data_IF_957369671289
#
_entry.id   IF_957369671289
#
_cell.length_a   1.000
_cell.length_b   1.000
_cell.length_c   1.000
_cell.angle_alpha   90.00
_cell.angle_beta   90.00
_cell.angle_gamma   90.00
#
_symmetry.space_group_name_H-M   'P 1'
#
loop_
_entity.id
_entity.type
_entity.pdbx_description
1 polymer ?
#
# COMPACT_ATOMS: atom_id res chain seq x y z
N UNK A 1 9.96 -12.05 -19.86
CA UNK A 1 10.47 -10.17 -20.26
C UNK A 1 10.18 -10.06 -18.84
N UNK A 2 11.49 -8.99 -18.21
CA UNK A 2 10.86 -8.12 -16.91
C UNK A 2 10.68 -6.76 -17.22
N UNK A 3 9.76 -6.38 -16.31
CA UNK A 3 9.48 -4.91 -16.62
C UNK A 3 9.96 -3.97 -15.68
N UNK A 4 9.93 -2.68 -16.36
CA UNK A 4 10.36 -1.80 -15.10
C UNK A 4 9.05 -0.80 -14.87
N UNK A 5 8.79 -0.61 -13.42
CA UNK A 5 8.15 0.36 -12.84
C UNK A 5 8.77 1.95 -12.38
N UNK A 6 7.70 2.74 -12.95
CA UNK A 6 8.31 3.83 -12.34
C UNK A 6 8.88 4.17 -11.03
N UNK A 7 9.22 5.01 -10.42
CA UNK A 7 9.23 5.06 -9.20
C UNK A 7 8.20 5.17 -8.30
N UNK A 8 7.43 5.51 -8.43
CA UNK A 8 5.98 5.51 -7.58
C UNK A 8 4.65 4.74 -8.49
N UNK A 9 4.52 3.59 -7.74
CA UNK A 9 3.35 3.19 -8.38
C UNK A 9 1.40 2.82 -7.13
N UNK A 10 0.80 3.49 -7.48
CA UNK A 10 -0.12 3.43 -6.16
C UNK A 10 -1.24 2.47 -6.83
N UNK A 11 -1.62 1.59 -6.17
CA UNK A 11 -2.37 0.09 -6.71
C UNK A 11 -3.63 0.39 -5.57
N UNK A 12 -4.98 1.04 -6.29
CA UNK A 12 -6.27 1.02 -5.52
C UNK A 12 -7.29 -0.03 -5.64
N UNK A 13 -8.29 -0.16 -4.32
CA UNK A 13 -9.15 -0.94 -5.01
C UNK A 13 -9.48 -1.59 -3.66
N UNK A 14 -11.21 -1.70 -3.67
CA UNK A 14 -12.15 -2.16 -2.44
C UNK A 14 -11.51 -3.19 -2.00
N UNK A 15 -12.18 -3.68 -0.92
CA UNK A 15 -11.94 -5.29 -0.54
C UNK A 15 -11.67 -6.18 -0.84
N UNK A 16 -10.96 -7.03 -0.57
CA UNK A 16 -10.90 -8.47 -2.12
C UNK A 16 -10.99 -8.12 -3.13
N UNK A 17 -10.83 -6.93 -3.81
CA UNK A 17 -10.93 -6.94 -5.26
C UNK A 17 -10.02 -7.23 -5.76
N UNK A 18 -8.43 -8.14 -5.22
CA UNK A 18 -7.24 -8.53 -5.82
C UNK A 18 -6.36 -7.45 -5.91
N UNK A 19 -6.64 -6.30 -5.41
CA UNK A 19 -5.30 -5.41 -5.32
C UNK A 19 -4.43 -5.99 -5.07
N UNK A 20 -3.86 -6.69 -3.53
CA UNK A 20 -3.06 -7.00 -3.00
C UNK A 20 -1.80 -8.06 -4.14
N UNK A 21 -2.57 -8.96 -4.81
CA UNK A 21 -2.36 -10.19 -5.67
C UNK A 21 -1.88 -9.44 -7.01
N UNK A 22 -2.60 -8.60 -7.69
CA UNK A 22 -1.92 -7.69 -8.54
C UNK A 22 -0.54 -7.25 -8.10
N UNK A 23 -1.20 -6.15 -7.26
CA UNK A 23 0.69 -5.62 -6.95
C UNK A 23 1.77 -6.82 -6.54
N UNK A 24 1.48 -7.81 -5.76
CA UNK A 24 2.56 -8.57 -5.57
C UNK A 24 3.14 -9.03 -6.92
N UNK A 25 1.79 -9.75 -8.37
CA UNK A 25 2.66 -10.16 -9.25
C UNK A 25 3.46 -8.93 -10.42
N UNK A 26 2.69 -7.58 -10.00
CA UNK A 26 3.52 -6.77 -10.77
C UNK A 26 5.30 -6.32 -10.03
N UNK A 27 5.40 -6.37 -8.77
CA UNK A 27 7.08 -6.41 -8.03
C UNK A 27 7.89 -7.89 -8.75
N UNK A 28 7.05 -8.75 -8.65
CA UNK A 28 7.22 -10.29 -9.35
C UNK A 28 7.79 -10.37 -11.08
N UNK A 29 7.25 -9.67 -11.43
CA UNK A 29 7.39 -9.45 -12.95
C UNK A 29 8.66 -8.33 -13.55
N UNK A 30 9.04 -7.87 -12.48
CA UNK A 30 10.47 -6.81 -12.20
C UNK A 30 11.44 -7.76 -12.64
N UNK A 31 11.66 -8.92 -11.60
CA UNK A 31 12.88 -9.42 -11.70
C UNK A 31 13.66 -9.34 -10.26
N UNK A 32 13.51 -8.59 -9.79
CA UNK A 32 13.97 -7.44 -9.03
C UNK A 32 14.17 -8.43 -7.48
N UNK A 33 15.05 -8.03 -6.57
CA UNK A 33 14.84 -8.64 -5.26
C UNK A 33 14.03 -7.83 -4.46
N UNK A 34 12.82 -8.35 -4.03
CA UNK A 34 11.47 -8.20 -3.84
C UNK A 34 11.69 -7.57 -1.68
N UNK A 35 10.96 -6.28 -1.61
CA UNK A 35 11.38 -5.55 -0.19
C UNK A 35 9.61 -5.51 -0.18
N UNK A 36 9.40 -6.54 1.12
CA UNK A 36 7.54 -6.32 1.30
C UNK A 36 7.69 -5.81 2.96
N UNK A 37 6.99 -4.34 2.94
CA UNK A 37 6.78 -3.66 3.95
C UNK A 37 5.16 -3.90 4.83
N UNK A 38 5.52 -4.92 5.66
CA UNK A 38 4.18 -5.12 6.43
C UNK A 38 3.89 -3.77 7.14
N UNK A 39 2.14 -3.39 7.31
CA UNK A 39 1.56 -2.70 8.21
C UNK A 39 0.57 -3.45 9.15
N UNK A 40 0.46 -4.09 8.74
CA UNK A 40 -0.99 -5.15 9.35
C UNK A 40 -0.12 -5.53 10.69
N UNK A 41 -1.28 -5.42 11.96
CA UNK A 41 -0.88 -5.69 13.20
C UNK A 41 -1.80 -7.02 13.08
N UNK A 42 -1.78 -7.87 13.90
CA UNK A 42 -2.03 -8.87 14.50
C UNK A 42 -3.21 -8.53 15.29
N UNK A 43 -3.97 -7.98 15.32
CA UNK A 43 -5.08 -7.21 16.58
C UNK A 43 -5.93 -9.05 16.69
N UNK A 44 -6.25 -9.48 15.98
CA UNK A 44 -7.02 -10.86 16.46
C UNK A 44 -6.75 -11.65 15.61
N UNK A 45 -7.45 -12.78 15.63
CA UNK A 45 -7.32 -14.37 15.17
C UNK A 45 -7.66 -14.19 13.39
N UNK A 46 -8.59 -13.14 12.94
CA UNK A 46 -8.57 -13.46 11.63
C UNK A 46 -7.99 -12.67 10.61
N UNK A 47 -7.23 -11.26 11.72
CA UNK A 47 -6.01 -11.09 10.83
C UNK A 47 -4.92 -11.54 11.12
N UNK A 48 -4.33 -12.32 12.06
CA UNK A 48 -3.31 -13.29 12.31
C UNK A 48 -3.56 -14.53 10.69
N UNK A 49 -4.85 -14.84 10.42
CA UNK A 49 -5.15 -15.78 9.59
C UNK A 49 -5.25 -15.04 8.33
N UNK A 50 -5.15 -13.95 8.31
CA UNK A 50 -5.03 -12.99 6.63
C UNK A 50 -3.51 -12.73 6.65
N UNK A 51 -2.39 -12.44 7.54
CA UNK A 51 -1.37 -11.82 7.42
C UNK A 51 -0.72 -13.77 6.69
N UNK A 52 -0.99 -14.76 7.53
CA UNK A 52 -0.31 -15.55 7.56
C UNK A 52 -0.59 -16.12 5.77
N UNK A 53 -1.91 -16.09 5.36
CA UNK A 53 -2.37 -16.31 3.78
C UNK A 53 -1.45 -15.41 3.08
N UNK A 54 -1.25 -14.28 3.52
CA UNK A 54 -0.61 -13.41 2.63
C UNK A 54 1.05 -13.91 2.55
N UNK A 55 1.71 -14.71 3.61
CA UNK A 55 3.19 -14.24 3.58
C UNK A 55 3.19 -16.11 2.85
N UNK A 56 2.08 -16.69 3.29
CA UNK A 56 2.34 -18.36 2.54
C UNK A 56 2.07 -18.23 0.71
N UNK A 57 1.69 -17.11 -0.01
CA UNK A 57 1.41 -16.85 -0.86
C UNK A 57 2.20 -16.31 -1.69
N UNK A 58 3.14 -15.55 -0.56
CA UNK A 58 4.63 -14.87 -1.48
C UNK A 58 5.56 -15.37 -1.85
N UNK A 59 5.89 -16.88 -1.25
CA UNK A 59 7.10 -18.18 -1.38
C UNK A 59 8.14 -17.67 -0.84
N UNK A 60 9.09 -17.72 -1.50
CA UNK A 60 10.88 -17.58 -1.33
C UNK A 60 10.95 -16.39 -1.86
N UNK A 61 11.93 -15.46 -1.66
CA UNK A 61 12.21 -14.24 -2.47
C UNK A 61 12.11 -13.04 -2.44
N UNK A 62 10.83 -12.65 -0.97
CA UNK A 62 10.43 -11.82 -0.14
C UNK A 62 11.49 -11.37 1.04
N UNK A 63 11.91 -10.17 1.24
CA UNK A 63 12.66 -9.45 2.61
C UNK A 63 11.41 -9.33 2.97
N UNK A 64 10.73 -9.44 4.17
CA UNK A 64 9.97 -8.96 4.90
C UNK A 64 10.17 -7.75 6.02
N UNK A 65 9.60 -6.50 6.27
CA UNK A 65 9.75 -5.84 6.96
C UNK A 65 8.82 -5.37 7.82
N UNK A 66 8.44 -5.85 9.39
CA UNK A 66 7.15 -5.06 9.94
C UNK A 66 7.52 -3.60 10.29
N UNK A 67 6.56 -2.68 9.73
CA UNK A 67 6.46 -1.35 9.91
C UNK A 67 5.11 -0.77 10.10
N UNK A 68 4.03 -1.26 11.52
CA UNK A 68 3.47 -0.61 11.68
C UNK A 68 2.87 0.33 11.35
N UNK A 69 3.97 1.25 12.12
CA UNK A 69 4.20 2.58 12.30
C UNK A 69 4.44 3.37 11.84
N UNK A 70 6.11 3.65 11.54
CA UNK A 70 6.75 4.66 11.17
C UNK A 70 7.32 3.53 9.72
N UNK A 71 7.12 3.57 8.47
CA UNK A 71 7.68 3.08 7.33
C UNK A 71 9.09 3.40 6.58
N UNK A 72 9.43 4.56 7.01
CA UNK A 72 10.20 5.77 7.29
C UNK A 72 11.75 5.12 6.50
N UNK A 73 12.37 4.23 7.70
CA UNK A 73 13.17 3.58 7.64
C UNK A 73 13.32 2.16 6.86
N UNK A 74 12.22 2.00 6.65
CA UNK A 74 12.43 0.54 5.60
C UNK A 74 12.42 0.94 4.21
N UNK A 75 11.74 2.07 4.28
CA UNK A 75 12.02 2.52 2.69
C UNK A 75 13.43 2.82 2.34
N UNK A 76 14.34 3.72 3.95
CA UNK A 76 15.55 4.53 3.06
C UNK A 76 16.28 3.15 3.35
N UNK A 77 16.16 1.92 3.59
CA UNK A 77 17.35 0.93 3.64
C UNK A 77 16.82 -0.23 2.47
N UNK A 78 16.30 0.24 1.96
CA UNK A 78 15.97 -0.27 0.58
C UNK A 78 17.04 0.14 -0.40
N UNK A 79 17.73 -0.69 -1.42
CA UNK A 79 18.78 -0.52 -2.58
C UNK A 79 18.20 -0.33 -3.74
N UNK A 80 18.49 0.45 -4.88
CA UNK A 80 18.34 0.60 -5.89
C UNK A 80 18.13 -0.50 -7.29
N UNK A 81 18.47 -1.79 -6.72
CA UNK A 81 18.50 -2.65 -7.23
C UNK A 81 17.29 -3.51 -6.50
N UNK A 82 16.61 -2.91 -5.71
CA UNK A 82 15.38 -3.84 -5.45
C UNK A 82 14.32 -3.40 -5.64
N UNK A 83 12.73 -3.77 -5.29
CA UNK A 83 11.42 -3.52 -5.66
C UNK A 83 10.89 -3.34 -4.09
N UNK A 84 9.98 -2.33 -3.86
CA UNK A 84 9.49 -2.21 -2.54
C UNK A 84 7.72 -2.57 -2.95
N UNK A 85 7.34 -3.36 -2.15
CA UNK A 85 6.05 -3.44 -1.96
C UNK A 85 5.57 -3.04 -0.28
N UNK A 86 4.91 -1.95 -0.73
CA UNK A 86 3.96 -1.31 0.86
C UNK A 86 2.89 -1.31 0.87
N UNK A 87 2.16 -2.57 2.29
CA UNK A 87 1.31 -3.45 1.68
C UNK A 87 0.54 -3.15 3.05
N UNK A 88 -0.45 -2.08 3.25
CA UNK A 88 -0.83 -1.31 3.30
C UNK A 88 -0.86 0.44 3.88
N UNK A 89 -1.04 1.12 2.91
CA UNK A 89 -1.17 2.73 3.38
C UNK A 89 -2.81 2.67 4.28
N UNK A 90 -3.14 1.53 4.00
CA UNK A 90 -5.05 2.12 5.05
C UNK A 90 -4.61 1.12 6.23
N UNK A 91 -4.15 0.27 6.33
CA UNK A 91 -3.62 -0.07 7.75
C UNK A 91 -2.54 0.83 8.58
N UNK A 92 -1.78 1.26 7.73
CA UNK A 92 -0.51 2.18 8.17
C UNK A 92 -1.54 4.00 8.84
N UNK A 93 -1.71 4.21 8.31
CA UNK A 93 -3.53 5.22 7.91
C UNK A 93 -3.80 4.95 9.62
N UNK A 94 -4.44 3.43 9.63
CA UNK A 94 -5.30 2.85 10.45
C UNK A 94 -4.32 3.55 12.23
N UNK A 95 -3.32 2.81 11.96
CA UNK A 95 -2.34 2.85 12.94
C UNK A 95 -2.01 4.53 13.84
N UNK A 96 -1.90 5.34 12.38
CA UNK A 96 -1.93 6.51 12.86
C UNK A 96 -2.62 7.04 13.63
N UNK A 97 -4.13 6.97 13.15
CA UNK A 97 -5.07 7.32 13.63
C UNK A 97 -5.82 6.90 15.07
N UNK A 98 -4.97 5.62 15.38
CA UNK A 98 -5.36 5.23 16.86
C UNK A 98 -3.96 5.28 17.27
N UNK A 99 -2.86 5.69 17.04
CA UNK A 99 -2.05 6.14 18.04
C UNK A 99 -2.21 8.07 18.61
N UNK A 100 -3.39 8.34 18.02
CA UNK A 100 -3.34 9.95 18.80
C UNK A 100 -3.58 9.98 20.02
N UNK A 101 -3.28 11.32 20.60
CA UNK A 101 -3.93 11.19 22.04
C UNK A 101 -4.79 11.80 21.92
N UNK A 102 -5.34 13.03 21.08
CA UNK A 102 -6.88 13.15 20.46
C UNK A 102 -7.46 12.34 19.85
N UNK A 103 -8.33 11.30 19.49
CA UNK A 103 -8.96 10.47 18.44
C UNK A 103 -10.41 11.71 18.21
N UNK A 104 -10.57 12.54 18.68
CA UNK A 104 -11.46 13.60 18.04
C UNK A 104 -10.92 14.73 17.23
N UNK A 105 -9.71 14.96 17.47
CA UNK A 105 -9.03 15.72 16.70
C UNK A 105 -7.59 15.18 16.17
N UNK A 106 -7.51 14.23 15.76
CA UNK A 106 -6.06 13.97 15.03
C UNK A 106 -5.35 14.84 14.20
N UNK A 107 -4.03 14.73 14.25
CA UNK A 107 -3.33 15.67 13.80
C UNK A 107 -2.40 14.67 13.31
N UNK A 108 -2.38 14.43 11.59
CA UNK A 108 -1.83 13.22 11.02
C UNK A 108 -0.63 13.79 9.79
N UNK A 109 -0.65 14.92 10.16
CA UNK A 109 0.36 16.27 8.86
C UNK A 109 2.00 15.58 9.07
N UNK A 110 2.39 15.76 10.38
CA UNK A 110 4.19 15.28 10.27
C UNK A 110 3.89 13.67 9.82
N UNK A 111 3.67 12.30 10.38
CA UNK A 111 3.71 10.94 9.56
C UNK A 111 2.92 11.10 8.64
N UNK A 112 2.28 12.18 7.66
CA UNK A 112 2.43 11.78 6.33
C UNK A 112 3.53 12.62 5.65
N UNK A 113 4.04 13.66 6.03
CA UNK A 113 5.25 14.33 5.81
C UNK A 113 6.01 13.76 5.63
N UNK A 114 6.09 12.88 6.47
CA UNK A 114 7.57 12.04 7.04
C UNK A 114 7.36 10.39 5.63
N UNK A 115 6.07 9.68 5.91
CA UNK A 115 5.73 9.67 4.67
C UNK A 115 6.14 9.70 3.38
N UNK A 116 5.55 10.88 2.85
CA UNK A 116 5.87 11.50 1.66
C UNK A 116 7.43 11.80 1.30
N UNK A 117 7.95 12.50 2.32
CA UNK A 117 9.24 12.74 2.23
C UNK A 117 10.26 10.98 1.81
N UNK A 118 9.75 10.40 3.02
CA UNK A 118 10.33 8.49 2.61
C UNK A 118 10.04 8.14 1.33
N UNK A 119 8.65 8.08 0.32
CA UNK A 119 8.14 7.69 -0.84
C UNK A 119 9.32 8.38 -1.66
N UNK A 120 9.46 9.74 -1.54
CA UNK A 120 10.19 10.48 -2.36
C UNK A 120 11.65 9.95 -2.91
N UNK A 121 12.18 10.08 -1.63
CA UNK A 121 13.58 9.44 -0.90
C UNK A 121 13.96 8.36 -1.24
N UNK A 122 13.12 6.98 -1.77
CA UNK A 122 13.44 6.06 -1.62
C UNK A 122 14.29 5.40 -3.14
N UNK A 123 15.33 4.52 -3.19
CA UNK A 123 16.12 4.53 -4.23
C UNK A 123 15.48 3.55 -4.91
N UNK A 124 14.78 2.49 -4.42
CA UNK A 124 14.20 1.60 -4.80
C UNK A 124 12.95 2.25 -5.55
N UNK A 125 11.97 1.46 -6.66
CA UNK A 125 10.77 1.84 -6.78
C UNK A 125 9.62 1.23 -6.06
N UNK A 126 8.64 1.77 -6.07
CA UNK A 126 7.71 1.73 -4.92
C UNK A 126 6.34 1.81 -5.46
N UNK A 127 6.17 0.12 -4.69
CA UNK A 127 4.20 -0.19 -5.01
C UNK A 127 3.57 -0.07 -4.01
N UNK A 128 2.78 1.04 -3.79
CA UNK A 128 2.26 1.02 -2.65
C UNK A 128 0.40 0.71 -2.76
N UNK A 129 0.02 -0.09 -1.94
CA UNK A 129 -1.26 -0.70 -2.30
C UNK A 129 -2.14 0.24 -0.60
N UNK A 130 -3.37 0.47 -1.38
CA UNK A 130 -4.00 1.27 -0.78
C UNK A 130 -5.96 0.74 -0.80
N UNK A 131 -6.69 1.01 0.23
CA UNK A 131 -7.88 0.41 -0.08
C UNK A 131 -8.86 1.84 -0.66
N UNK A 132 -9.95 1.66 -1.16
CA UNK A 132 -10.69 2.54 -1.58
C UNK A 132 -11.95 2.25 -0.62
N UNK A 133 -12.62 3.20 0.37
CA UNK A 133 -13.11 2.78 1.25
C UNK A 133 -14.17 4.18 1.07
N UNK A 134 -14.14 4.62 0.23
CA UNK A 134 -15.05 5.98 -0.03
C UNK A 134 -16.63 5.70 -0.49
N UNK A 135 -16.82 4.34 -1.64
CA UNK A 135 -17.38 4.03 -2.37
C UNK A 135 -18.99 3.80 -1.75
N UNK A 136 -18.77 3.46 -0.15
CA UNK A 136 -20.08 2.58 0.49
C UNK A 136 -20.92 3.97 1.19
N UNK A 137 -21.92 3.33 2.05
CA UNK A 137 -22.93 4.18 3.14
C UNK A 137 -22.14 5.01 3.51
N UNK A 138 -22.59 6.75 3.56
CA UNK A 138 -21.80 7.06 4.84
C UNK A 138 -21.69 6.60 6.47
N UNK A 139 -20.86 6.31 7.04
CA UNK A 139 -21.01 5.34 8.22
C UNK A 139 -21.67 6.18 9.16
N UNK A 140 -22.63 5.61 10.21
CA UNK A 140 -22.97 6.65 11.22
C UNK A 140 -21.94 6.34 12.77
N UNK A 141 -20.69 5.91 12.45
CA UNK A 141 -19.72 5.88 13.76
C UNK A 141 -19.10 7.32 13.19
N UNK A 142 -18.79 8.14 13.91
CA UNK A 142 -17.88 9.58 13.67
C UNK A 142 -16.29 8.97 13.38
N UNK A 143 -15.77 7.76 13.98
CA UNK A 143 -14.15 7.43 13.93
C UNK A 143 -14.20 6.97 12.56
N UNK A 144 -15.09 6.19 12.26
CA UNK A 144 -15.13 5.70 11.03
C UNK A 144 -15.72 6.53 9.54
N UNK A 145 -16.10 7.85 10.21
CA UNK A 145 -15.97 8.65 8.77
C UNK A 145 -14.86 9.66 9.14
N UNK A 146 -14.24 10.02 9.98
CA UNK A 146 -12.89 10.86 9.95
C UNK A 146 -11.73 9.03 9.45
N UNK A 147 -11.97 8.04 9.65
CA UNK A 147 -11.03 7.34 8.65
C UNK A 147 -11.29 7.01 7.33
N UNK A 148 -12.90 7.19 6.79
CA UNK A 148 -13.06 7.78 5.23
C UNK A 148 -12.46 8.48 4.60
N UNK A 149 -13.09 9.70 5.51
CA UNK A 149 -12.21 10.69 5.02
C UNK A 149 -10.76 10.66 5.06
N UNK A 150 -9.95 11.04 5.43
CA UNK A 150 -8.55 10.84 5.66
C UNK A 150 -7.90 9.82 4.53
N UNK A 151 -8.71 8.63 5.03
CA UNK A 151 -7.96 7.44 3.39
C UNK A 151 -8.38 8.09 2.29
N UNK A 152 -9.68 8.84 2.08
CA UNK A 152 -9.76 9.71 0.71
C UNK A 152 -8.66 10.65 0.48
N UNK A 153 -8.12 11.13 1.47
CA UNK A 153 -7.02 12.31 0.87
C UNK A 153 -6.03 11.56 1.15
N UNK A 154 -5.56 11.06 1.65
CA UNK A 154 -4.39 10.14 1.90
C UNK A 154 -4.51 9.30 0.34
N UNK A 155 -5.13 9.64 -0.42
CA UNK A 155 -5.49 8.25 -1.82
C UNK A 155 -4.91 9.44 -2.81
N UNK A 156 -5.40 10.57 -2.70
CA UNK A 156 -5.64 11.28 -3.77
C UNK A 156 -4.16 12.28 -3.79
N UNK A 157 -3.56 11.83 -2.34
CA UNK A 157 -1.95 13.08 -2.17
C UNK A 157 -1.18 11.62 -2.75
N UNK A 158 -1.20 10.61 -2.69
CA UNK A 158 -0.56 9.12 -3.40
C UNK A 158 -0.21 9.49 -4.55
N UNK A 159 -2.08 9.46 -5.31
CA UNK A 159 -2.24 9.54 -6.74
C UNK A 159 -1.71 10.43 -7.40
N UNK A 160 -1.40 11.87 -6.91
CA UNK A 160 -0.99 12.61 -6.99
C UNK A 160 0.70 12.95 -7.57
N UNK A 161 1.17 12.20 -6.72
CA UNK A 161 2.76 11.96 -6.30
C UNK A 161 3.20 10.57 -7.45
N UNK A 162 2.34 9.75 -8.15
CA UNK A 162 2.44 8.21 -8.28
C UNK A 162 2.90 8.86 -9.79
N UNK A 163 3.22 7.95 -10.74
CA UNK A 163 3.45 8.00 -11.72
C UNK A 163 2.64 6.84 -12.21
N UNK A 164 2.50 6.33 -12.03
CA UNK A 164 1.32 5.39 -12.40
C UNK A 164 0.38 5.05 -10.94
N UNK A 165 -0.74 4.62 -11.67
CA UNK A 165 -2.07 4.69 -10.87
C UNK A 165 -3.29 3.67 -11.19
N UNK A 166 -2.90 2.81 -10.51
CA UNK A 166 -3.89 1.23 -10.45
C UNK A 166 -5.29 1.16 -10.25
N UNK A 167 -6.20 0.93 -10.69
CA UNK A 167 -7.57 0.30 -9.93
C UNK A 167 -7.86 -1.18 -10.14
N UNK A 168 -8.09 -1.69 -9.22
CA UNK A 168 -8.51 -3.29 -9.78
C UNK A 168 -9.58 -3.40 -8.79
N UNK A 169 -10.55 -4.01 -9.98
CA UNK A 169 -11.92 -4.56 -9.98
C UNK A 169 -12.15 -5.66 -10.10
N UNK A 170 -12.70 -6.49 -9.35
CA UNK A 170 -13.19 -8.06 -9.34
C UNK A 170 -11.74 -8.42 -10.11
N UNK A 171 -10.28 -8.61 -9.34
CA UNK A 171 -9.84 -8.56 -10.13
C UNK A 171 -9.14 -7.76 -11.14
N UNK A 172 -9.34 -7.33 -11.74
CA UNK A 172 -9.03 -6.86 -12.98
C UNK A 172 -8.26 -5.36 -13.02
N UNK A 173 -7.13 -5.70 -13.43
CA UNK A 173 -6.27 -4.29 -13.47
C UNK A 173 -7.35 -2.76 -14.67
N UNK A 174 -7.04 -1.83 -14.26
CA UNK A 174 -7.47 -0.59 -15.10
C UNK A 174 -6.30 0.33 -14.57
N UNK A 175 -6.02 1.08 -15.58
CA UNK A 175 -4.66 2.47 -15.48
C UNK A 175 -5.73 3.67 -14.87
N UNK A 176 -5.84 4.30 -14.13
CA UNK A 176 -6.49 5.77 -13.40
C UNK A 176 -5.40 6.64 -14.04
N UNK A 177 -4.00 6.77 -14.01
CA UNK A 177 -2.64 7.44 -14.73
C UNK A 177 -1.71 6.67 -14.92
N UNK A 178 -1.50 6.96 -16.53
CA UNK A 178 -0.12 6.40 -16.28
C UNK A 178 -0.72 5.20 -17.41
N UNK A 179 0.03 4.60 -17.92
CA UNK A 179 -0.18 3.21 -18.93
C UNK A 179 0.01 1.74 -18.00
N UNK A 180 -0.50 0.89 -17.87
CA UNK A 180 -0.16 -0.62 -17.41
C UNK A 180 1.15 -1.02 -18.20
N UNK A 181 1.74 -1.32 -17.24
CA UNK A 181 2.80 -2.63 -17.76
C UNK A 181 2.40 -3.94 -18.62
N UNK A 182 2.82 -4.52 -19.90
CA UNK A 182 2.39 -5.79 -20.08
C UNK A 182 3.17 -6.50 -19.13
N UNK A 183 2.25 -6.82 -18.14
CA UNK A 183 2.65 -8.25 -17.20
C UNK A 183 2.06 -9.41 -17.89
N UNK A 184 2.89 -10.69 -17.71
CA UNK A 184 2.42 -11.88 -18.10
C UNK A 184 1.19 -12.11 -17.57
N UNK A 185 0.05 -12.60 -18.04
CA UNK A 185 -1.33 -13.12 -16.77
C UNK A 185 -0.95 -14.31 -16.13
N UNK A 186 -1.18 -14.16 -15.06
CA UNK A 186 -1.03 -15.34 -14.03
C UNK A 186 -2.71 -16.14 -14.76
N UNK A 187 -2.16 -17.30 -14.52
CA UNK A 187 -3.42 -18.24 -14.76
C UNK A 187 -3.38 -18.89 -13.85
#
# INVERSE_FOLDING_TARGET
MSITLPPLTLVLGGAASGKSHYAEHLVAATARPMVYIATAQAFDGEMEAKIARHQDRRGAGWRTIEAPGDVSPALADADHNEVVLFDCATMWLSNQLFAQPDPDHPDLSPAEAALFSALTSCAAPVVVVSNEVGAGIVPENRLARQFRQAQGELNQRLAARSDLVVGVMAGLPFALKGSLPEVPQCR
#
